data_IF_933672861922
#
_entry.id   IF_933672861922
#
_cell.length_a   1.000
_cell.length_b   1.000
_cell.length_c   1.000
_cell.angle_alpha   90.00
_cell.angle_beta   90.00
_cell.angle_gamma   90.00
#
_symmetry.space_group_name_H-M   'P 1'
#
loop_
_entity.id
_entity.type
_entity.pdbx_description
1 polymer ?
#
# COMPACT_ATOMS: atom_id res chain seq x y z
N UNK A 1 15.35 21.24 -40.03
CA UNK A 1 15.05 20.85 -39.39
C UNK A 1 16.16 19.79 -38.70
N UNK A 2 15.23 19.62 -37.35
CA UNK A 2 16.71 19.00 -36.11
C UNK A 2 17.25 18.15 -36.86
N UNK A 3 17.01 17.07 -38.03
CA UNK A 3 17.44 15.96 -38.19
C UNK A 3 18.64 16.36 -39.30
N UNK A 4 18.68 17.64 -39.49
CA UNK A 4 20.30 18.19 -40.49
C UNK A 4 21.00 18.52 -39.50
N UNK A 5 20.42 18.96 -37.96
CA UNK A 5 21.26 19.81 -37.16
C UNK A 5 22.32 18.47 -36.60
N UNK A 6 21.64 16.85 -36.18
CA UNK A 6 22.50 15.93 -36.07
C UNK A 6 23.40 14.98 -36.67
N UNK A 7 23.17 15.34 -38.03
CA UNK A 7 23.79 14.69 -39.15
C UNK A 7 23.02 13.22 -39.16
N UNK A 8 21.60 13.24 -39.09
CA UNK A 8 20.99 11.62 -38.83
C UNK A 8 19.99 11.77 -39.72
N UNK A 9 20.44 10.54 -40.44
CA UNK A 9 19.30 9.53 -41.54
C UNK A 9 18.46 8.56 -40.78
N UNK A 10 17.65 8.69 -41.11
CA UNK A 10 16.33 7.69 -40.75
C UNK A 10 15.49 7.24 -41.81
N UNK A 11 15.32 6.17 -41.73
CA UNK A 11 14.50 5.31 -42.54
C UNK A 11 13.16 5.27 -41.92
N UNK A 12 12.42 6.14 -43.19
CA UNK A 12 10.89 6.36 -43.03
C UNK A 12 10.06 5.29 -42.81
N UNK A 13 10.56 4.31 -44.11
CA UNK A 13 9.52 3.29 -44.39
C UNK A 13 9.42 2.33 -43.03
N UNK A 14 10.33 2.37 -41.81
CA UNK A 14 10.22 2.02 -40.88
C UNK A 14 9.56 2.75 -39.84
N UNK A 15 8.91 3.42 -39.66
CA UNK A 15 8.11 4.55 -38.90
C UNK A 15 7.37 3.82 -38.00
N UNK A 16 7.48 3.53 -36.78
CA UNK A 16 5.98 3.09 -35.91
C UNK A 16 5.84 3.83 -34.76
N UNK A 17 4.53 3.80 -34.76
CA UNK A 17 3.29 5.27 -34.06
C UNK A 17 2.52 4.42 -33.21
N UNK A 18 3.11 4.26 -32.16
CA UNK A 18 2.20 3.83 -31.06
C UNK A 18 0.98 3.83 -30.67
N UNK A 19 0.31 5.02 -30.70
CA UNK A 19 -0.77 5.27 -31.14
C UNK A 19 -1.83 4.80 -31.87
N UNK A 20 -1.10 4.32 -33.25
CA UNK A 20 -1.96 3.57 -34.45
C UNK A 20 -2.23 2.72 -33.94
N UNK A 21 -3.37 2.06 -34.64
CA UNK A 21 -4.33 0.56 -34.67
C UNK A 21 -3.54 -0.71 -34.53
N UNK A 22 -2.63 -0.05 -35.61
CA UNK A 22 -1.76 -1.61 -36.10
C UNK A 22 -0.39 -1.69 -35.39
N UNK A 23 -0.16 -0.40 -34.04
CA UNK A 23 0.90 -1.28 -33.46
C UNK A 23 0.03 -1.66 -31.78
N UNK A 24 -1.16 -0.67 -31.24
CA UNK A 24 -1.94 -1.26 -29.76
C UNK A 24 -2.90 -2.10 -30.20
N UNK A 25 -3.16 -2.93 -31.07
CA UNK A 25 -3.76 -3.51 -30.99
C UNK A 25 -3.06 -5.10 -30.58
N UNK A 26 -1.95 -5.21 -30.51
CA UNK A 26 -1.20 -6.55 -29.69
C UNK A 26 -0.81 -6.41 -28.56
N UNK A 27 -1.09 -4.96 -27.81
CA UNK A 27 -1.02 -4.76 -26.68
C UNK A 27 -2.63 -5.06 -26.03
N UNK A 28 -3.48 -4.67 -26.71
CA UNK A 28 -4.77 -5.11 -26.65
C UNK A 28 -5.16 -6.05 -26.47
N UNK A 29 -4.57 -7.38 -27.34
CA UNK A 29 -4.53 -8.68 -27.50
C UNK A 29 -3.88 -9.64 -26.46
N UNK A 30 -3.02 -9.21 -26.08
CA UNK A 30 -2.20 -9.36 -24.81
C UNK A 30 -2.85 -9.56 -23.37
N UNK A 31 -3.37 -7.85 -23.19
CA UNK A 31 -4.00 -7.87 -22.16
C UNK A 31 -5.80 -8.77 -22.36
N UNK A 32 -6.37 -8.88 -23.10
CA UNK A 32 -7.40 -10.05 -23.07
C UNK A 32 -7.12 -11.25 -22.83
N UNK A 33 -5.69 -12.01 -23.37
CA UNK A 33 -5.02 -12.95 -23.13
C UNK A 33 -4.87 -13.20 -21.42
N UNK A 34 -4.26 -11.91 -20.64
CA UNK A 34 -4.11 -11.83 -19.56
C UNK A 34 -5.64 -12.19 -18.58
N UNK A 35 -6.25 -10.86 -19.35
CA UNK A 35 -8.05 -11.38 -18.71
C UNK A 35 -8.41 -12.93 -18.88
N UNK A 36 -8.16 -13.53 -19.99
CA UNK A 36 -9.13 -15.09 -20.06
C UNK A 36 -7.94 -16.14 -19.19
N UNK A 37 -6.81 -15.80 -18.45
CA UNK A 37 -5.92 -16.20 -18.15
C UNK A 37 -6.23 -15.97 -16.61
N UNK A 38 -7.26 -15.20 -16.30
CA UNK A 38 -7.45 -14.23 -14.69
C UNK A 38 -5.85 -13.69 -14.09
N UNK A 39 -5.35 -13.64 -14.76
CA UNK A 39 -3.95 -12.73 -14.75
C UNK A 39 -4.43 -11.13 -14.28
N UNK A 40 -5.15 -10.70 -15.18
CA UNK A 40 -5.98 -9.46 -15.22
C UNK A 40 -7.39 -9.46 -14.54
N UNK A 41 -7.30 -8.97 -13.65
CA UNK A 41 -8.73 -8.58 -13.62
C UNK A 41 -9.55 -7.87 -12.78
N UNK A 42 -10.87 -7.31 -12.60
CA UNK A 42 -11.74 -6.39 -12.32
C UNK A 42 -11.57 -6.18 -11.04
N UNK A 43 -11.44 -5.08 -10.32
CA UNK A 43 -11.60 -4.36 -8.74
C UNK A 43 -11.72 -3.40 -8.75
N UNK A 44 -13.42 -3.45 -7.86
CA UNK A 44 -13.41 -1.67 -7.18
C UNK A 44 -12.15 -1.35 -6.30
N UNK A 45 -11.85 -0.43 -6.37
CA UNK A 45 -10.67 0.68 -5.31
C UNK A 45 -10.58 1.90 -4.90
N UNK A 46 -10.80 2.34 -4.08
CA UNK A 46 -10.38 3.80 -3.92
C UNK A 46 -9.16 4.48 -4.31
N UNK A 47 -9.44 5.27 -5.04
CA UNK A 47 -8.38 6.09 -5.81
C UNK A 47 -8.59 8.08 -5.04
N UNK A 48 -7.51 8.59 -5.50
CA UNK A 48 -7.53 10.01 -6.02
C UNK A 48 -7.67 10.82 -6.91
N UNK A 49 -9.33 11.04 -6.98
CA UNK A 49 -10.46 11.96 -7.57
C UNK A 49 -9.88 13.26 -7.66
N UNK A 50 -10.04 14.02 -8.68
CA UNK A 50 -9.72 15.08 -8.97
C UNK A 50 -10.95 15.94 -9.86
N UNK A 51 -11.88 16.59 -8.83
CA UNK A 51 -13.50 16.89 -9.40
C UNK A 51 -13.18 18.15 -10.87
N UNK A 52 -12.50 18.95 -10.66
CA UNK A 52 -11.91 19.71 -11.71
C UNK A 52 -11.59 19.31 -13.17
N UNK A 53 -10.73 18.46 -13.23
CA UNK A 53 -9.69 17.61 -14.06
C UNK A 53 -10.92 16.52 -14.34
N UNK A 54 -11.83 16.41 -13.39
CA UNK A 54 -12.37 14.92 -13.89
C UNK A 54 -11.72 13.71 -14.15
N UNK A 55 -9.98 13.39 -13.37
CA UNK A 55 -9.63 12.26 -13.20
C UNK A 55 -8.94 11.61 -12.47
N UNK A 56 -8.08 10.44 -12.86
CA UNK A 56 -7.92 9.75 -11.30
C UNK A 56 -6.56 10.10 -11.52
N UNK A 57 -5.53 10.74 -10.03
CA UNK A 57 -4.50 10.95 -10.13
C UNK A 57 -3.38 9.96 -9.22
N UNK A 58 -2.09 9.76 -9.85
CA UNK A 58 -1.37 9.20 -9.06
C UNK A 58 -0.93 9.56 -7.39
N UNK A 59 -0.80 8.93 -6.52
CA UNK A 59 -0.21 9.47 -5.05
C UNK A 59 0.99 10.77 -5.81
N UNK A 60 1.79 10.49 -6.41
CA UNK A 60 2.62 11.83 -6.56
C UNK A 60 2.45 13.58 -7.46
N UNK A 61 1.18 13.12 -7.58
CA UNK A 61 0.11 14.27 -8.65
C UNK A 61 -0.77 15.03 -7.49
N UNK A 62 -0.50 14.27 -6.47
CA UNK A 62 -1.40 14.96 -4.91
C UNK A 62 -0.41 15.56 -3.84
N UNK A 63 -0.43 17.20 -3.98
CA UNK A 63 0.61 17.32 -3.30
C UNK A 63 -0.31 18.44 -2.64
N UNK A 64 -0.06 18.37 -1.03
CA UNK A 64 -0.51 18.97 -0.05
C UNK A 64 -2.25 18.64 0.17
N UNK A 65 -2.97 17.39 -0.06
CA UNK A 65 -4.24 16.94 -0.68
C UNK A 65 -5.00 17.71 -1.28
N UNK A 66 -4.21 18.35 -2.98
CA UNK A 66 -4.39 18.88 -4.16
C UNK A 66 -4.15 18.39 -4.96
N UNK A 67 -4.68 18.26 -6.34
CA UNK A 67 -4.69 18.36 -7.99
C UNK A 67 -2.76 18.80 -8.26
N UNK A 68 -2.32 18.14 -8.54
CA UNK A 68 -0.80 19.22 -8.63
C UNK A 68 -0.92 19.96 -10.22
N UNK A 69 -1.74 20.06 -10.60
CA UNK A 69 -2.19 20.34 -12.37
C UNK A 69 -3.20 21.19 -11.79
N UNK A 70 -4.81 21.10 -11.28
CA UNK A 70 -6.01 22.13 -10.93
C UNK A 70 -6.09 22.60 -9.93
N UNK A 71 -5.07 22.41 -8.42
CA UNK A 71 -4.97 22.86 -7.75
C UNK A 71 -6.30 22.50 -6.53
N UNK A 72 -7.66 21.86 -7.08
CA UNK A 72 -8.41 20.98 -7.09
C UNK A 72 -8.03 20.37 -5.58
N UNK A 73 -9.14 20.58 -4.46
CA UNK A 73 -8.45 19.70 -2.92
C UNK A 73 -9.06 17.87 -3.95
N UNK A 74 -8.26 16.98 -3.57
CA UNK A 74 -8.61 16.00 -3.85
C UNK A 74 -9.57 15.30 -3.32
N UNK A 75 -10.61 14.27 -3.92
CA UNK A 75 -11.93 13.06 -3.13
C UNK A 75 -11.04 12.22 -3.08
N UNK A 76 -11.46 11.20 -2.64
CA UNK A 76 -11.53 9.72 -2.12
C UNK A 76 -12.50 9.08 -3.01
N UNK A 77 -12.27 8.44 -4.41
CA UNK A 77 -14.01 7.67 -4.69
C UNK A 77 -13.33 6.44 -4.76
N UNK A 78 -14.48 5.21 -4.98
CA UNK A 78 -14.11 4.07 -5.16
C UNK A 78 -14.55 4.31 -6.99
N UNK A 79 -13.58 2.97 -7.29
CA UNK A 79 -13.71 3.31 -8.87
C UNK A 79 -13.05 2.02 -9.31
N UNK A 80 -14.17 1.01 -10.37
CA UNK A 80 -13.90 -0.14 -10.52
C UNK A 80 -12.41 0.32 -11.61
N UNK A 81 -11.53 -0.48 -11.71
CA UNK A 81 -10.49 -0.37 -12.44
C UNK A 81 -9.52 -2.01 -12.91
N UNK A 82 -9.18 -2.21 -13.91
CA UNK A 82 -8.27 -3.13 -14.14
C UNK A 82 -7.18 -3.72 -13.27
N UNK A 83 -6.97 -4.87 -12.49
CA UNK A 83 -5.85 -5.01 -11.99
C UNK A 83 -4.81 -6.21 -12.45
N UNK A 84 -3.62 -6.67 -12.22
CA UNK A 84 -2.87 -7.13 -12.26
C UNK A 84 -1.97 -8.47 -11.39
N UNK A 85 -2.82 -9.63 -11.56
CA UNK A 85 -2.26 -10.58 -10.37
C UNK A 85 -0.60 -10.92 -10.13
N UNK A 86 0.39 -9.60 -10.20
CA UNK A 86 1.74 -10.06 -10.23
C UNK A 86 2.43 -10.57 -8.75
N UNK A 87 1.80 -10.33 -8.03
CA UNK A 87 2.12 -11.08 -6.88
C UNK A 87 2.11 -12.76 -6.63
N UNK A 88 1.17 -13.01 -7.73
CA UNK A 88 1.23 -14.52 -7.79
C UNK A 88 2.35 -15.61 -7.80
N UNK A 89 3.20 -14.38 -8.95
CA UNK A 89 4.32 -15.21 -9.53
C UNK A 89 5.89 -14.61 -8.69
N UNK A 90 5.51 -13.57 -7.53
CA UNK A 90 6.50 -13.25 -6.69
C UNK A 90 7.61 -14.45 -5.90
N UNK A 91 7.11 -15.49 -6.22
CA UNK A 91 8.40 -16.91 -5.58
C UNK A 91 9.05 -17.54 -6.74
N UNK A 92 8.21 -17.34 -7.79
CA UNK A 92 8.77 -17.98 -9.27
C UNK A 92 10.02 -17.63 -9.64
N UNK A 93 9.52 -15.96 -9.60
CA UNK A 93 10.55 -14.74 -10.41
C UNK A 93 11.45 -14.58 -9.33
N UNK A 94 11.77 -14.99 -7.81
CA UNK A 94 13.02 -15.10 -7.30
C UNK A 94 13.54 -16.45 -7.63
N UNK A 95 12.73 -17.14 -7.62
CA UNK A 95 13.52 -18.72 -7.61
C UNK A 95 14.35 -18.67 -9.49
N UNK A 96 13.91 -18.13 -10.51
CA UNK A 96 14.44 -17.89 -11.35
C UNK A 96 15.35 -17.22 -11.90
N UNK A 97 15.89 -16.17 -10.81
CA UNK A 97 16.94 -15.09 -10.54
C UNK A 97 18.04 -16.06 -10.79
N UNK A 98 18.23 -17.57 -10.28
CA UNK A 98 19.59 -18.20 -10.23
C UNK A 98 19.75 -18.82 -11.99
N UNK A 99 18.93 -19.00 -12.47
CA UNK A 99 18.87 -19.20 -13.85
C UNK A 99 19.43 -18.48 -14.87
N UNK A 100 19.26 -16.59 -14.63
CA UNK A 100 19.60 -15.51 -15.26
C UNK A 100 21.25 -15.47 -15.26
N UNK A 101 22.25 -16.56 -15.67
CA UNK A 101 23.70 -16.74 -15.09
C UNK A 101 24.30 -15.68 -16.25
N UNK A 102 23.61 -15.03 -17.43
CA UNK A 102 23.65 -13.98 -17.81
C UNK A 102 23.95 -12.35 -17.90
N UNK A 103 23.09 -12.29 -16.73
CA UNK A 103 22.74 -11.09 -16.07
C UNK A 103 23.94 -10.61 -14.61
N UNK A 104 24.25 -9.22 -14.79
CA UNK A 104 25.27 -8.99 -14.02
C UNK A 104 24.45 -9.21 -12.29
N UNK A 105 25.32 -9.73 -11.70
CA UNK A 105 25.42 -10.00 -10.13
C UNK A 105 24.52 -8.74 -9.30
N UNK A 106 24.69 -7.83 -9.73
CA UNK A 106 24.48 -6.60 -9.19
C UNK A 106 22.92 -6.51 -9.42
N UNK A 107 22.51 -6.83 -10.83
CA UNK A 107 21.32 -6.62 -11.38
C UNK A 107 20.48 -7.55 -10.61
N UNK A 108 21.08 -9.06 -10.44
CA UNK A 108 20.07 -9.74 -9.95
C UNK A 108 19.75 -9.52 -8.13
N UNK A 109 20.94 -9.03 -7.81
CA UNK A 109 20.59 -8.65 -6.24
C UNK A 109 19.56 -7.56 -5.90
N UNK A 110 19.89 -6.04 -6.78
CA UNK A 110 18.51 -5.42 -7.10
C UNK A 110 17.29 -6.38 -7.14
N UNK A 111 17.04 -7.27 -8.20
CA UNK A 111 15.56 -7.71 -8.36
C UNK A 111 15.70 -8.65 -7.25
N UNK A 112 16.18 -9.60 -6.57
CA UNK A 112 15.99 -10.26 -5.22
C UNK A 112 15.20 -9.24 -4.58
N UNK A 113 16.17 -8.02 -3.70
CA UNK A 113 15.43 -6.87 -3.15
C UNK A 113 14.51 -6.10 -2.83
N UNK A 114 13.94 -6.15 -4.17
CA UNK A 114 12.97 -5.57 -4.92
C UNK A 114 11.82 -6.60 -4.77
N UNK A 115 12.14 -7.56 -4.72
CA UNK A 115 10.68 -8.76 -4.89
C UNK A 115 10.67 -9.15 -3.20
N UNK A 116 12.17 -8.55 -2.11
CA UNK A 116 11.81 -8.87 -1.11
C UNK A 116 10.85 -9.62 -0.20
N UNK A 117 11.42 -11.36 -0.23
CA UNK A 117 10.60 -12.47 0.35
C UNK A 117 11.11 -11.93 1.76
N UNK A 118 9.61 -11.47 2.59
CA UNK A 118 10.21 -11.82 4.21
C UNK A 118 8.72 -13.09 4.83
N UNK A 119 9.12 -13.33 5.93
CA UNK A 119 8.76 -14.07 6.85
C UNK A 119 8.26 -13.53 7.65
N UNK A 120 7.35 -13.60 8.34
CA UNK A 120 7.02 -12.98 9.50
C UNK A 120 5.56 -14.18 10.61
N UNK A 121 5.12 -13.95 11.36
CA UNK A 121 4.04 -14.14 12.33
C UNK A 121 2.92 -13.09 12.39
N UNK A 122 1.89 -14.21 12.55
CA UNK A 122 0.63 -13.10 12.98
C UNK A 122 0.05 -13.84 14.35
N UNK A 123 0.44 -12.42 15.23
CA UNK A 123 0.12 -12.97 17.03
C UNK A 123 -1.02 -12.16 17.14
N UNK A 124 -2.26 -13.11 18.35
CA UNK A 124 -3.06 -12.15 18.14
C UNK A 124 -3.49 -11.98 19.87
N UNK A 125 -3.94 -10.41 19.90
CA UNK A 125 -3.71 -9.87 21.42
C UNK A 125 -5.85 -10.39 21.68
N UNK A 126 -5.70 -10.94 22.36
CA UNK A 126 -7.33 -11.06 23.38
C UNK A 126 -7.85 -9.88 23.45
N UNK A 127 -9.01 -9.55 23.37
CA UNK A 127 -9.78 -8.44 23.87
C UNK A 127 -11.37 -8.99 24.29
N UNK A 128 -11.64 -8.16 24.90
CA UNK A 128 -14.03 -8.32 25.07
C UNK A 128 -14.08 -6.89 24.61
N UNK A 129 -15.31 -7.18 23.71
CA UNK A 129 -15.88 -6.08 23.24
C UNK A 129 -17.88 -6.17 23.56
N UNK A 130 -17.96 -5.66 24.48
CA UNK A 130 -19.31 -5.87 24.76
C UNK A 130 -20.15 -7.56 24.83
N UNK A 131 -18.95 -7.96 26.18
CA UNK A 131 -18.95 -8.93 26.27
C UNK A 131 -18.88 -10.38 25.28
N UNK A 132 -18.14 -10.09 24.00
CA UNK A 132 -17.89 -10.94 22.99
C UNK A 132 -16.55 -11.03 23.54
N UNK A 133 -15.72 -12.27 23.05
CA UNK A 133 -14.31 -12.25 23.58
C UNK A 133 -13.83 -12.09 21.60
N UNK A 134 -12.96 -11.09 21.55
CA UNK A 134 -11.93 -10.88 20.14
C UNK A 134 -10.79 -11.11 20.35
N UNK A 135 -9.99 -11.13 19.04
CA UNK A 135 -8.64 -11.02 19.14
C UNK A 135 -8.55 -10.05 17.87
N UNK A 136 -7.26 -9.04 18.45
CA UNK A 136 -6.55 -8.14 17.26
C UNK A 136 -5.27 -8.51 16.71
N UNK A 137 -5.23 -9.12 15.55
CA UNK A 137 -4.35 -9.70 15.01
C UNK A 137 -3.30 -8.72 14.63
N UNK A 138 -2.24 -9.08 14.79
CA UNK A 138 -0.88 -8.21 14.65
C UNK A 138 0.13 -8.87 13.99
N UNK A 139 0.42 -8.19 12.63
CA UNK A 139 1.54 -8.94 12.06
C UNK A 139 2.73 -8.59 12.09
N UNK A 140 3.83 -9.51 12.35
CA UNK A 140 5.11 -8.59 12.61
C UNK A 140 6.03 -9.75 11.85
N UNK A 141 7.38 -9.28 11.51
CA UNK A 141 8.59 -9.74 11.00
C UNK A 141 9.50 -10.15 12.19
N UNK A 142 9.22 -9.52 13.38
CA UNK A 142 9.81 -9.80 14.61
C UNK A 142 9.73 -10.35 15.67
N UNK A 143 9.09 -11.57 15.72
CA UNK A 143 8.00 -12.17 16.82
C UNK A 143 8.83 -12.10 18.57
N UNK A 144 10.22 -12.03 18.13
CA UNK A 144 11.22 -12.28 19.15
C UNK A 144 10.98 -10.78 19.86
N UNK A 145 10.53 -10.30 19.72
CA UNK A 145 10.22 -8.78 20.46
C UNK A 145 9.13 -8.34 21.23
N UNK A 146 8.35 -9.46 20.94
CA UNK A 146 6.84 -9.64 21.47
C UNK A 146 7.06 -8.98 22.82
N UNK A 147 8.05 -8.96 23.96
CA UNK A 147 7.82 -9.29 25.57
C UNK A 147 8.36 -7.97 25.71
N UNK A 148 8.65 -7.07 24.66
CA UNK A 148 9.41 -5.93 24.91
C UNK A 148 7.94 -4.86 24.34
N UNK A 149 6.96 -5.01 24.23
CA UNK A 149 5.60 -4.93 23.60
C UNK A 149 5.07 -3.37 24.38
N UNK A 150 4.75 -2.55 24.11
CA UNK A 150 4.34 -1.44 25.01
C UNK A 150 2.77 -1.09 24.59
N UNK A 151 2.61 -1.17 23.50
CA UNK A 151 1.55 -0.23 22.70
C UNK A 151 0.50 -1.48 21.80
N UNK A 152 0.12 -1.37 21.03
CA UNK A 152 -0.73 -1.66 19.71
C UNK A 152 -1.13 -0.85 19.04
N UNK A 153 -0.50 -0.50 18.13
CA UNK A 153 -1.00 0.87 17.04
C UNK A 153 -2.04 -0.23 16.09
N UNK A 154 -3.34 0.86 15.71
CA UNK A 154 -4.17 0.09 14.80
C UNK A 154 -4.19 1.54 13.66
N UNK A 155 -4.57 1.41 12.52
CA UNK A 155 -4.92 1.99 11.60
C UNK A 155 -6.36 3.04 11.84
N UNK A 156 -5.98 4.22 11.14
CA UNK A 156 -7.02 5.29 11.33
C UNK A 156 -8.44 4.28 10.72
N UNK A 157 -8.23 3.55 9.95
CA UNK A 157 -9.79 3.23 9.40
C UNK A 157 -10.24 1.41 9.53
N UNK A 158 -9.21 1.37 10.98
CA UNK A 158 -9.78 -0.05 11.44
C UNK A 158 -11.19 0.23 12.25
N UNK A 159 -11.55 -1.17 12.11
CA UNK A 159 -13.07 -1.13 12.72
C UNK A 159 -13.16 -1.10 14.40
N UNK A 160 -12.10 -0.96 14.89
CA UNK A 160 -11.75 -1.05 16.24
C UNK A 160 -11.40 0.42 17.14
N UNK A 161 -10.85 1.47 15.44
CA UNK A 161 -10.72 2.74 15.64
C UNK A 161 -11.99 3.53 15.54
N UNK A 162 -13.12 2.76 14.66
CA UNK A 162 -14.21 3.74 15.01
C UNK A 162 -14.99 3.20 15.95
N UNK A 163 -14.93 2.23 17.06
CA UNK A 163 -15.46 1.46 17.85
C UNK A 163 -15.02 2.97 18.80
N UNK A 164 -13.47 2.58 19.32
CA UNK A 164 -13.42 3.58 20.53
C UNK A 164 -13.47 5.04 20.41
N UNK A 165 -13.66 5.82 18.94
CA UNK A 165 -13.79 6.80 18.34
C UNK A 165 -15.07 7.56 19.32
N UNK A 166 -16.19 6.87 19.32
CA UNK A 166 -17.49 6.54 19.35
C UNK A 166 -17.84 8.00 20.24
N UNK A 167 -17.41 8.07 21.45
CA UNK A 167 -17.60 9.12 22.42
C UNK A 167 -16.44 9.87 22.48
N UNK A 168 -15.54 10.20 21.44
CA UNK A 168 -14.21 10.58 21.77
C UNK A 168 -13.96 11.97 20.88
N UNK A 169 -14.14 13.15 20.86
CA UNK A 169 -13.93 14.00 19.77
C UNK A 169 -12.74 14.02 19.48
N UNK A 170 -11.67 13.62 20.09
CA UNK A 170 -10.32 13.76 19.97
C UNK A 170 -9.81 12.71 19.62
N UNK A 171 -10.28 11.51 19.35
CA UNK A 171 -10.02 10.73 18.24
C UNK A 171 -10.59 10.68 17.07
N UNK A 172 -11.85 11.40 17.14
CA UNK A 172 -12.95 11.52 15.92
C UNK A 172 -11.62 12.73 15.32
N UNK A 173 -11.11 13.56 15.49
CA UNK A 173 -10.43 14.60 14.78
C UNK A 173 -9.26 14.04 14.28
N UNK A 174 -8.30 13.31 15.12
CA UNK A 174 -7.61 12.71 14.44
C UNK A 174 -7.53 11.59 13.15
N UNK A 175 -8.80 11.19 13.66
CA UNK A 175 -9.33 9.62 12.38
C UNK A 175 -9.42 10.83 10.98
N UNK A 176 -10.21 11.87 11.21
CA UNK A 176 -10.34 12.65 10.17
C UNK A 176 -9.09 13.70 9.19
N UNK A 177 -8.40 13.54 10.30
CA UNK A 177 -6.90 14.28 9.89
C UNK A 177 -6.06 12.98 9.13
N UNK A 178 -5.84 11.97 9.47
CA UNK A 178 -5.50 10.96 9.24
C UNK A 178 -5.93 10.51 7.87
N UNK A 179 -7.11 10.33 7.58
CA UNK A 179 -8.06 10.36 6.49
C UNK A 179 -7.88 11.19 5.32
N UNK A 180 -7.23 12.68 5.62
CA UNK A 180 -6.97 13.02 4.83
C UNK A 180 -5.62 13.35 3.73
N UNK A 181 -4.99 12.66 4.76
CA UNK A 181 -3.21 12.04 4.43
C UNK A 181 -3.09 11.34 3.26
N UNK A 182 -2.17 11.51 2.65
CA UNK A 182 -1.41 10.38 1.59
C UNK A 182 -2.25 8.82 2.39
N UNK A 183 -1.91 7.94 1.29
CA UNK A 183 -1.93 6.40 1.64
C UNK A 183 -0.93 5.88 0.86
N UNK A 184 0.14 6.52 0.02
CA UNK A 184 1.05 5.94 -0.20
C UNK A 184 2.19 5.60 0.67
N UNK A 185 2.76 4.14 0.85
CA UNK A 185 4.05 3.92 1.39
C UNK A 185 5.14 4.69 2.00
N UNK A 186 5.14 5.27 0.09
CA UNK A 186 6.69 6.02 0.09
C UNK A 186 6.10 7.55 1.05
N UNK A 187 5.03 7.94 1.07
CA UNK A 187 4.64 9.55 1.66
C UNK A 187 4.85 8.80 3.02
N UNK A 188 4.52 7.93 3.65
CA UNK A 188 4.79 7.03 5.06
C UNK A 188 5.68 7.04 5.98
N UNK A 189 6.60 7.12 4.63
CA UNK A 189 8.69 7.13 5.60
C UNK A 189 9.02 7.94 5.96
N UNK A 190 8.46 9.51 5.22
CA UNK A 190 8.88 10.81 5.20
C UNK A 190 7.76 11.78 6.11
N UNK A 191 6.76 10.89 6.34
CA UNK A 191 5.74 11.66 7.57
C UNK A 191 6.19 11.45 8.75
N UNK A 192 5.89 12.77 9.85
CA UNK A 192 6.22 12.70 10.93
C UNK A 192 4.71 11.77 11.88
N UNK A 193 5.30 10.36 12.18
CA UNK A 193 5.02 9.66 12.62
C UNK A 193 4.08 10.21 14.15
N UNK A 194 2.40 10.24 13.88
CA UNK A 194 1.85 10.31 15.42
C UNK A 194 0.86 9.35 15.20
N UNK A 195 0.79 9.39 16.93
CA UNK A 195 -0.19 8.44 17.37
C UNK A 195 -0.87 9.03 18.27
N UNK A 196 -2.55 7.93 18.46
CA UNK A 196 -3.29 9.10 20.12
C UNK A 196 -3.41 7.47 20.70
N UNK A 197 -3.22 7.61 21.88
CA UNK A 197 -4.13 6.87 23.17
C UNK A 197 -5.81 6.30 22.85
N UNK A 198 -5.81 5.41 22.82
CA UNK A 198 -7.49 5.57 22.71
C UNK A 198 -8.14 5.02 24.14
N UNK A 199 -6.95 4.76 25.27
CA UNK A 199 -7.49 3.72 26.86
C UNK A 199 -8.00 2.74 26.56
N UNK A 200 -8.13 2.23 25.65
CA UNK A 200 -8.56 0.72 25.41
C UNK A 200 -7.53 -0.21 25.48
N UNK A 201 -7.71 -1.54 25.83
CA UNK A 201 -6.24 -2.75 26.39
C UNK A 201 -7.02 -3.83 25.59
N UNK A 202 -5.71 -4.51 25.06
CA UNK A 202 -5.98 -5.64 24.82
C UNK A 202 -5.01 -6.57 25.92
N UNK A 203 -4.90 -7.63 25.22
CA UNK A 203 -4.27 -9.00 26.65
C UNK A 203 -3.05 -9.45 25.78
N UNK A 204 -2.32 -9.16 26.28
CA UNK A 204 -0.63 -9.65 25.98
C UNK A 204 -0.97 -11.26 25.97
N UNK A 205 -0.52 -11.79 24.61
CA UNK A 205 -0.45 -13.20 24.32
C UNK A 205 0.16 -14.38 25.16
N UNK A 206 0.50 -13.86 25.73
CA UNK A 206 1.72 -14.69 26.90
C UNK A 206 1.80 -14.31 28.15
N UNK A 207 1.71 -13.57 28.23
CA UNK A 207 1.28 -12.69 29.91
C UNK A 207 0.43 -12.24 30.65
N UNK A 208 -0.34 -11.95 29.68
CA UNK A 208 -2.01 -11.54 29.97
C UNK A 208 -2.45 -9.97 30.62
N UNK A 209 -0.95 -9.38 30.38
CA UNK A 209 -0.84 -7.99 30.73
C UNK A 209 -1.72 -7.10 29.38
N UNK A 210 -2.05 -6.21 30.85
CA UNK A 210 -2.62 -5.01 29.48
C UNK A 210 -1.81 -4.47 28.62
N UNK A 211 -1.68 -4.25 27.16
CA UNK A 211 -1.54 -3.58 26.01
C UNK A 211 -2.62 -2.45 25.87
N UNK A 212 -2.04 -1.22 25.61
CA UNK A 212 -2.86 -0.13 25.09
C UNK A 212 -2.96 -0.15 24.15
N UNK A 213 -3.92 0.32 23.02
CA UNK A 213 -4.60 0.07 21.74
C UNK A 213 -4.17 1.95 21.71
N UNK A 214 -3.53 1.87 20.61
CA UNK A 214 -3.55 3.55 19.94
C UNK A 214 -4.24 3.91 18.43
N UNK A 215 -4.72 5.01 18.28
CA UNK A 215 -4.77 4.72 16.32
C UNK A 215 -3.59 5.45 16.26
N UNK A 216 -3.12 5.17 15.09
CA UNK A 216 -1.82 6.17 14.27
C UNK A 216 -2.06 5.82 12.95
N UNK A 217 -1.31 7.31 12.42
CA UNK A 217 -0.99 7.82 11.06
C UNK A 217 -0.33 6.49 10.21
N UNK A 218 0.45 5.75 10.80
CA UNK A 218 1.53 4.89 9.93
C UNK A 218 1.50 3.62 9.48
N UNK A 219 -0.19 3.43 10.28
CA UNK A 219 -0.39 1.79 10.31
C UNK A 219 -1.69 1.66 9.16
N UNK A 220 -1.09 0.90 7.69
CA UNK A 220 -1.92 0.46 6.95
C UNK A 220 -2.79 -0.67 6.83
N UNK A 221 -4.00 -0.38 6.57
CA UNK A 221 -5.17 -1.38 6.63
C UNK A 221 -4.45 -2.61 5.59
N UNK A 222 -3.91 -2.29 4.73
CA UNK A 222 -3.04 -3.54 3.81
C UNK A 222 -1.85 -4.33 4.34
N UNK A 223 -1.52 -3.98 5.43
CA UNK A 223 -0.79 -4.84 6.39
C UNK A 223 -1.27 -5.63 7.15
N UNK A 224 -0.87 -7.08 7.33
CA UNK A 224 -1.82 -7.69 8.10
C UNK A 224 -3.04 -7.06 7.94
N UNK A 225 -3.58 -7.19 9.38
CA UNK A 225 -5.00 -6.67 9.59
C UNK A 225 -5.46 -5.43 9.91
N UNK A 226 -4.36 -4.35 9.52
CA UNK A 226 -4.40 -2.62 9.92
C UNK A 226 -3.60 -2.71 11.44
N UNK A 227 -2.67 -3.60 12.00
CA UNK A 227 -2.31 -3.14 13.12
C UNK A 227 -1.02 -3.97 13.35
N UNK A 228 -0.46 -3.09 14.08
CA UNK A 228 0.94 -3.38 14.10
C UNK A 228 1.38 -3.07 16.18
N UNK A 229 2.62 -3.61 16.42
CA UNK A 229 2.92 -3.68 17.60
C UNK A 229 3.94 -2.75 17.66
N UNK A 230 4.10 -2.08 18.88
CA UNK A 230 5.04 -0.64 19.20
C UNK A 230 5.94 -1.23 20.48
N UNK A 231 7.30 -1.32 19.82
CA UNK A 231 8.22 -1.99 20.71
C UNK A 231 10.06 -0.78 20.79
N UNK A 232 9.37 0.12 21.71
CA UNK A 232 10.09 1.79 21.56
C UNK A 232 11.51 1.22 21.83
N UNK A 233 11.91 0.09 22.47
CA UNK A 233 13.30 -0.46 23.32
C UNK A 233 13.70 -0.75 21.90
N UNK A 234 13.50 -1.05 20.55
CA UNK A 234 14.34 -1.57 19.73
C UNK A 234 14.45 -1.02 18.53
#
# INVERSE_FOLDING_TARGET
SEMCIRDSAFDWSREVATCKPEYYRWSQWMFLKMLEKGIAYRKTQIVNWDPVDKTVLANEQVIEGRGWRSGAVVEKREIPGYYLGITQYAQELLDDLDQLQGWPEQVRRMQEHWIGRSEGVNLSFPYELEGTPKLLRVYTTRPDTLMGVSFVAIAAEHPLAAYVSRNRPDLQAFIEECSKGSVSEADMASMEKKGVPTGFYVRHPITGDNVEVWIANYVLMSYGEGAVMGVPAH
#
